data_IF_608145633175
#
_entry.id   IF_608145633175
#
_cell.length_a   1.000
_cell.length_b   1.000
_cell.length_c   1.000
_cell.angle_alpha   90.00
_cell.angle_beta   90.00
_cell.angle_gamma   90.00
#
_symmetry.space_group_name_H-M   'P 1'
#
loop_
_entity.id
_entity.type
_entity.pdbx_description
1 polymer ?
#
# COMPACT_ATOMS: atom_id res chain seq x y z
N UNK A 1 1.26 -26.07 -16.52
CA UNK A 1 2.51 -25.44 -15.33
C UNK A 1 2.14 -24.44 -14.63
N UNK A 2 1.31 -24.70 -13.31
CA UNK A 2 0.88 -23.72 -12.35
C UNK A 2 1.63 -22.82 -11.81
N UNK A 3 1.77 -21.76 -12.01
CA UNK A 3 2.42 -20.42 -10.92
C UNK A 3 2.28 -20.52 -9.34
N UNK A 4 3.10 -21.10 -8.86
CA UNK A 4 3.12 -20.25 -7.17
C UNK A 4 2.77 -19.58 -7.00
N UNK A 5 1.65 -18.51 -6.98
CA UNK A 5 1.19 -18.12 -6.38
C UNK A 5 1.09 -18.59 -4.60
N UNK A 6 2.11 -18.90 -4.00
CA UNK A 6 2.57 -18.99 -1.85
C UNK A 6 1.71 -17.65 -1.64
N UNK A 7 0.66 -17.81 -1.34
CA UNK A 7 0.16 -16.70 -0.42
C UNK A 7 0.82 -17.20 1.12
N UNK A 8 1.82 -16.69 1.69
CA UNK A 8 2.17 -17.03 3.10
C UNK A 8 1.36 -16.54 3.94
N UNK A 9 0.22 -16.93 3.81
CA UNK A 9 -1.16 -17.08 5.69
C UNK A 9 -0.43 -17.99 6.05
N UNK A 10 0.69 -17.17 7.07
CA UNK A 10 0.85 -18.04 8.30
C UNK A 10 -0.30 -18.46 9.10
N UNK A 11 -1.29 -19.23 8.91
CA UNK A 11 -1.88 -19.37 10.22
C UNK A 11 -1.93 -21.12 10.22
N UNK A 12 -0.47 -21.25 10.95
CA UNK A 12 0.07 -22.53 11.28
C UNK A 12 -1.20 -23.25 12.07
N UNK A 13 -2.27 -24.04 11.63
CA UNK A 13 -2.86 -24.86 12.28
C UNK A 13 -2.20 -26.20 12.70
N UNK A 14 -2.42 -25.92 14.26
CA UNK A 14 -2.30 -27.27 15.47
C UNK A 14 -0.30 -27.09 16.13
N UNK A 15 -0.31 -26.39 17.17
CA UNK A 15 0.94 -26.17 17.38
C UNK A 15 0.40 -26.63 19.27
N UNK A 16 -0.31 -27.23 19.34
CA UNK A 16 -0.94 -27.09 20.80
C UNK A 16 -0.26 -28.44 21.43
N UNK A 17 0.71 -29.08 20.63
CA UNK A 17 1.37 -30.52 21.27
C UNK A 17 3.25 -30.37 21.64
N UNK A 18 3.79 -29.47 20.96
CA UNK A 18 5.18 -29.58 20.87
C UNK A 18 5.74 -27.98 22.00
N UNK A 19 5.92 -28.59 22.93
CA UNK A 19 6.74 -27.29 24.22
C UNK A 19 7.88 -27.01 23.49
N UNK A 20 8.49 -27.38 22.62
CA UNK A 20 9.76 -26.64 21.79
C UNK A 20 9.21 -25.36 20.85
N UNK A 21 8.24 -25.53 20.62
CA UNK A 21 6.97 -24.68 19.73
C UNK A 21 6.94 -23.46 20.37
N UNK A 22 6.87 -23.80 21.88
CA UNK A 22 6.06 -22.91 22.88
C UNK A 22 6.96 -21.51 22.85
N UNK A 23 8.59 -21.79 23.38
CA UNK A 23 9.41 -20.85 23.31
C UNK A 23 9.30 -19.78 22.17
N UNK A 24 9.39 -20.72 21.04
CA UNK A 24 9.11 -19.80 19.65
C UNK A 24 8.14 -19.10 19.51
N UNK A 25 6.78 -19.36 20.31
CA UNK A 25 5.65 -19.11 19.81
C UNK A 25 5.69 -17.03 20.52
N UNK A 26 6.28 -17.01 22.01
CA UNK A 26 6.19 -16.21 22.53
C UNK A 26 7.23 -14.86 21.67
N UNK A 27 7.96 -15.44 20.51
CA UNK A 27 9.15 -14.23 19.51
C UNK A 27 7.58 -14.38 18.48
N UNK A 28 7.06 -15.39 17.70
CA UNK A 28 6.10 -15.16 16.67
C UNK A 28 4.81 -14.56 16.66
N UNK A 29 4.11 -14.61 17.86
CA UNK A 29 2.87 -13.90 18.37
C UNK A 29 2.67 -12.32 18.12
N UNK A 30 3.40 -12.04 17.58
CA UNK A 30 3.73 -10.47 17.88
C UNK A 30 2.39 -9.77 16.82
N UNK A 31 2.61 -10.22 15.30
CA UNK A 31 1.73 -9.68 14.23
C UNK A 31 1.67 -10.62 12.92
N UNK A 32 0.54 -9.92 12.61
CA UNK A 32 0.54 -10.90 11.26
C UNK A 32 -0.43 -9.66 9.88
N UNK A 33 0.14 -10.10 8.83
CA UNK A 33 0.20 -9.09 7.63
C UNK A 33 -0.79 -9.59 6.91
N UNK A 34 -1.71 -9.10 6.20
CA UNK A 34 -2.57 -9.39 5.20
C UNK A 34 -2.21 -8.83 4.05
N UNK A 35 -2.00 -9.51 2.78
CA UNK A 35 -1.56 -8.96 1.72
C UNK A 35 -2.72 -9.56 0.54
N UNK A 36 -4.22 -9.75 0.72
CA UNK A 36 -4.89 -10.27 -0.22
C UNK A 36 -5.38 -9.51 -1.05
N UNK A 37 -5.64 -9.70 -2.50
CA UNK A 37 -5.86 -8.95 -3.45
C UNK A 37 -7.56 -8.36 -3.53
N UNK A 38 -8.27 -7.38 -3.90
CA UNK A 38 -9.07 -6.24 -3.71
C UNK A 38 -10.20 -6.93 -4.11
N UNK A 39 -10.70 -8.49 -4.85
CA UNK A 39 -11.80 -9.36 -5.35
C UNK A 39 -11.85 -10.51 -3.97
N UNK A 40 -10.87 -10.03 -3.14
CA UNK A 40 -11.26 -11.37 -1.90
C UNK A 40 -10.93 -10.68 -0.72
N UNK A 41 -11.15 -9.33 -0.50
CA UNK A 41 -11.40 -8.43 0.38
C UNK A 41 -12.20 -8.84 2.00
N UNK A 42 -13.10 -9.47 1.53
CA UNK A 42 -14.56 -10.13 2.54
C UNK A 42 -13.56 -11.09 3.30
N UNK A 43 -12.68 -11.55 2.98
CA UNK A 43 -12.00 -12.74 3.99
C UNK A 43 -11.56 -11.99 5.11
N UNK A 44 -10.70 -10.91 5.03
CA UNK A 44 -10.20 -10.47 5.92
C UNK A 44 -11.38 -10.17 7.61
N UNK A 45 -12.53 -10.29 7.20
CA UNK A 45 -13.85 -10.16 8.46
C UNK A 45 -13.97 -11.92 8.92
N UNK A 46 -13.05 -12.98 8.07
CA UNK A 46 -12.92 -14.18 8.66
C UNK A 46 -11.78 -14.08 9.65
N UNK A 47 -11.05 -13.84 9.24
CA UNK A 47 -8.82 -13.73 9.39
C UNK A 47 -8.74 -13.12 10.70
N UNK A 48 -9.44 -11.94 10.68
CA UNK A 48 -9.50 -11.12 12.11
C UNK A 48 -9.96 -11.69 13.27
N UNK A 49 -11.09 -12.11 13.69
CA UNK A 49 -11.12 -13.05 14.55
C UNK A 49 -10.41 -14.13 14.69
N UNK A 50 -10.02 -14.59 14.00
CA UNK A 50 -9.13 -16.10 14.03
C UNK A 50 -7.90 -15.54 14.54
N UNK A 51 -7.42 -14.35 13.98
CA UNK A 51 -5.83 -13.58 14.59
C UNK A 51 -6.46 -13.25 16.49
N UNK A 52 -7.14 -12.98 16.16
CA UNK A 52 -7.65 -12.55 17.82
C UNK A 52 -7.81 -13.92 18.61
N UNK A 53 -8.10 -14.84 18.22
CA UNK A 53 -8.04 -16.11 18.92
C UNK A 53 -6.66 -16.65 19.40
N UNK A 54 -5.89 -16.94 18.38
CA UNK A 54 -5.28 -17.18 17.74
C UNK A 54 -3.56 -16.45 18.92
N UNK A 55 -4.31 -15.11 19.52
CA UNK A 55 -3.41 -14.21 20.44
C UNK A 55 -2.53 -13.36 19.32
N UNK A 56 -3.06 -13.20 18.71
CA UNK A 56 -2.17 -12.35 17.43
C UNK A 56 -1.91 -10.76 18.20
N UNK A 57 -1.02 -10.17 18.12
CA UNK A 57 -0.91 -8.91 19.22
C UNK A 57 -1.71 -7.33 18.32
N UNK A 58 -0.93 -7.64 16.38
CA UNK A 58 -0.89 -6.83 16.19
C UNK A 58 -1.54 -6.98 14.58
N UNK A 59 -2.47 -6.74 13.97
CA UNK A 59 -3.10 -7.07 12.73
C UNK A 59 -2.62 -5.92 11.68
N UNK A 60 -2.12 -6.14 10.44
CA UNK A 60 -1.64 -4.76 9.82
C UNK A 60 -2.83 -5.93 8.69
N UNK A 61 -4.17 -5.25 7.95
CA UNK A 61 -4.97 -5.46 6.97
C UNK A 61 -4.27 -5.18 5.69
N UNK A 62 -4.90 -5.65 4.58
CA UNK A 62 -4.71 -5.12 2.95
C UNK A 62 -4.79 -3.14 2.96
N UNK A 63 -4.50 -2.38 3.28
CA UNK A 63 -4.45 -1.35 3.05
C UNK A 63 -3.42 -0.35 2.11
N UNK A 64 -2.32 -1.33 1.42
CA UNK A 64 -1.18 -0.87 1.04
C UNK A 64 -1.70 0.47 -0.28
N UNK A 65 -2.72 1.11 0.04
CA UNK A 65 -2.48 2.29 -1.22
C UNK A 65 -3.63 3.48 -0.86
N UNK A 66 -4.96 3.49 -1.94
CA UNK A 66 -5.28 4.98 -1.42
C UNK A 66 -6.14 4.90 -0.12
N UNK A 67 -6.41 6.76 0.38
CA UNK A 67 -7.68 6.63 1.33
C UNK A 67 -9.01 6.27 0.78
N UNK A 68 -9.49 5.69 1.03
CA UNK A 68 -11.30 5.56 1.20
C UNK A 68 -11.94 7.02 2.01
N UNK A 69 -11.69 7.77 1.26
CA UNK A 69 -12.44 8.95 2.40
C UNK A 69 -13.94 9.79 1.53
N UNK A 70 -14.41 9.37 2.35
CA UNK A 70 -16.11 9.69 1.97
C UNK A 70 -16.43 10.91 2.17
N UNK A 71 -16.94 12.14 1.79
CA UNK A 71 -17.11 13.56 2.26
C UNK A 71 -17.04 14.57 1.28
N UNK A 72 -17.55 15.74 1.80
CA UNK A 72 -17.44 17.01 0.73
C UNK A 72 -16.14 18.23 0.67
N UNK A 73 -14.88 17.22 0.72
CA UNK A 73 -13.60 17.86 0.66
C UNK A 73 -12.97 17.89 -0.88
N UNK A 74 -13.98 18.79 -1.87
CA UNK A 74 -13.59 19.15 -2.77
C UNK A 74 -12.75 19.90 -3.56
N UNK A 75 -12.42 20.72 -2.48
CA UNK A 75 -11.59 22.15 -2.16
C UNK A 75 -10.11 21.81 -1.85
N UNK A 76 -9.23 21.39 -2.51
CA UNK A 76 -7.57 21.36 -3.33
C UNK A 76 -7.49 21.05 -4.28
N UNK A 77 -8.30 21.55 -5.20
CA UNK A 77 -7.89 21.48 -6.76
C UNK A 77 -7.21 23.10 -6.60
N UNK A 78 -5.52 22.61 -7.90
CA UNK A 78 -4.63 22.93 -8.34
C UNK A 78 -3.11 22.91 -8.18
N UNK A 79 -2.96 22.37 -6.79
CA UNK A 79 -1.92 21.83 -6.83
C UNK A 79 -1.62 20.05 -6.50
N UNK A 80 -3.19 19.52 -6.39
CA UNK A 80 -3.01 17.86 -5.74
C UNK A 80 -3.74 17.38 -7.15
N UNK A 81 -3.88 17.46 -8.41
CA UNK A 81 -5.01 17.15 -9.32
C UNK A 81 -4.23 16.28 -10.27
N UNK A 82 -2.78 16.04 -9.95
CA UNK A 82 -1.72 15.59 -10.78
C UNK A 82 -0.80 14.58 -10.63
N UNK A 83 -0.78 14.15 -9.43
CA UNK A 83 0.01 13.57 -8.81
C UNK A 83 -0.53 12.08 -7.73
N UNK A 84 0.54 10.86 -8.35
CA UNK A 84 0.70 9.67 -8.13
C UNK A 84 1.42 9.43 -6.78
N UNK A 85 1.15 9.28 -5.43
CA UNK A 85 2.20 8.77 -4.83
C UNK A 85 2.42 7.38 -5.66
N UNK A 86 3.77 7.17 -5.49
CA UNK A 86 4.56 5.89 -6.10
C UNK A 86 5.38 5.43 -4.70
N UNK A 87 5.37 4.17 -4.88
CA UNK A 87 6.41 3.26 -4.46
C UNK A 87 6.54 2.02 -4.79
N UNK A 88 7.72 1.68 -4.73
CA UNK A 88 7.92 -0.16 -5.85
C UNK A 88 7.32 -0.78 -4.98
N UNK A 89 6.77 -2.03 -4.61
CA UNK A 89 6.28 -3.08 -4.47
C UNK A 89 7.47 -3.48 -3.38
N UNK A 90 8.37 -3.59 -3.77
CA UNK A 90 10.34 -4.26 -2.62
C UNK A 90 10.33 -3.12 -1.66
N UNK A 91 10.16 -1.96 -2.31
CA UNK A 91 10.47 -0.76 -0.90
C UNK A 91 8.75 -0.45 -0.11
N UNK A 92 7.69 -0.89 -0.61
CA UNK A 92 6.86 -1.30 0.87
C UNK A 92 6.92 -2.25 1.66
N UNK A 93 7.61 -3.54 0.82
CA UNK A 93 8.41 -4.37 1.82
C UNK A 93 9.17 -3.99 3.01
N UNK A 94 9.96 -3.45 2.39
CA UNK A 94 11.33 -3.34 3.41
C UNK A 94 10.55 -2.33 4.58
N UNK A 95 9.66 -1.00 3.92
CA UNK A 95 9.00 -0.55 5.12
C UNK A 95 8.32 -0.68 6.05
N UNK A 96 7.63 -2.18 5.76
CA UNK A 96 6.60 -2.44 6.85
C UNK A 96 7.58 -3.35 7.26
N UNK A 97 8.22 -3.93 6.82
CA UNK A 97 9.43 -5.66 7.45
C UNK A 97 10.22 -4.26 8.96
N UNK A 98 10.49 -2.79 8.58
CA UNK A 98 11.48 -2.50 9.03
C UNK A 98 10.47 -1.78 10.38
N UNK A 99 9.03 -1.23 9.86
CA UNK A 99 8.80 -0.55 10.92
C UNK A 99 7.87 -1.38 12.41
N UNK A 100 7.54 -2.96 11.50
CA UNK A 100 7.21 -3.98 12.36
C UNK A 100 8.11 -4.54 13.33
N UNK A 101 9.17 -4.59 13.04
CA UNK A 101 10.44 -5.13 13.32
C UNK A 101 11.62 -4.51 14.63
N UNK A 102 11.18 -2.66 14.48
CA UNK A 102 11.86 -2.03 15.07
C UNK A 102 10.86 -1.19 16.43
N UNK A 103 9.89 -0.95 15.46
CA UNK A 103 8.67 0.19 16.36
C UNK A 103 8.45 -0.37 17.62
N UNK A 104 8.11 0.48 18.65
CA UNK A 104 7.16 -0.38 20.05
C UNK A 104 5.93 -0.43 19.85
N UNK A 105 5.25 -1.87 19.94
CA UNK A 105 3.75 -1.94 19.89
C UNK A 105 2.96 -0.69 19.75
N UNK A 106 2.87 -0.44 20.97
CA UNK A 106 2.72 0.92 21.82
C UNK A 106 2.68 2.16 20.74
N UNK A 107 3.56 2.26 19.89
CA UNK A 107 3.47 3.20 18.89
C UNK A 107 3.04 2.82 17.43
N UNK A 108 2.46 1.65 17.42
CA UNK A 108 1.82 0.78 16.28
C UNK A 108 0.08 0.78 16.12
N UNK A 109 -0.23 0.91 17.76
CA UNK A 109 -1.91 0.35 18.23
C UNK A 109 -2.57 1.52 17.52
N UNK A 110 -3.59 1.28 16.79
CA UNK A 110 -4.44 2.22 15.96
C UNK A 110 -3.15 3.82 15.04
N UNK A 111 -2.44 3.09 14.76
CA UNK A 111 -1.28 4.17 14.04
C UNK A 111 -1.24 4.11 13.11
N UNK A 112 -2.09 5.07 12.20
CA UNK A 112 -1.78 5.18 10.52
C UNK A 112 -0.29 5.95 9.87
N UNK A 113 0.13 4.93 9.37
CA UNK A 113 1.37 5.30 8.92
C UNK A 113 1.62 5.65 7.38
N UNK A 114 1.09 6.89 6.89
CA UNK A 114 1.82 7.53 5.68
C UNK A 114 3.04 7.14 4.83
N UNK A 115 3.49 6.46 4.23
CA UNK A 115 4.86 6.61 3.20
C UNK A 115 4.84 6.58 1.76
N UNK A 116 5.66 7.15 1.21
CA UNK A 116 6.27 7.20 -0.22
C UNK A 116 7.48 7.32 -0.52
N UNK A 117 7.73 6.98 -2.17
CA UNK A 117 9.43 7.02 -2.48
C UNK A 117 8.49 8.81 -3.17
N UNK A 118 8.34 9.07 -3.73
CA UNK A 118 7.67 9.98 -4.73
C UNK A 118 6.24 10.27 -5.17
N UNK A 119 6.02 11.49 -5.51
CA UNK A 119 4.74 11.92 -6.21
C UNK A 119 5.37 12.28 -7.12
N UNK A 120 4.80 11.59 -8.59
CA UNK A 120 5.25 12.17 -10.03
C UNK A 120 3.66 11.96 -10.59
N UNK A 121 3.33 12.99 -11.42
CA UNK A 121 2.02 12.82 -12.57
C UNK A 121 2.27 12.28 -13.39
N UNK A 122 1.27 12.04 -14.23
CA UNK A 122 1.33 10.63 -15.85
C UNK A 122 2.16 11.72 -16.29
N UNK A 123 2.07 13.12 -16.52
CA UNK A 123 2.93 13.82 -17.44
C UNK A 123 4.38 13.69 -17.33
N UNK A 124 4.44 13.90 -15.79
CA UNK A 124 6.02 13.72 -15.18
C UNK A 124 6.81 12.24 -15.98
N UNK A 125 5.82 11.24 -15.49
CA UNK A 125 5.96 9.35 -15.48
C UNK A 125 6.45 9.32 -16.97
N UNK A 126 5.47 10.02 -18.14
CA UNK A 126 5.40 9.98 -18.72
C UNK A 126 7.03 10.71 -19.49
N UNK A 127 7.53 11.93 -19.52
CA UNK A 127 8.91 12.41 -19.51
C UNK A 127 9.90 11.78 -19.30
N UNK A 128 10.07 10.92 -18.16
CA UNK A 128 11.06 10.17 -17.54
C UNK A 128 11.06 9.50 -18.71
N UNK A 129 9.97 8.31 -19.03
CA UNK A 129 9.44 7.23 -19.85
C UNK A 129 10.52 7.78 -21.09
N UNK A 130 10.06 8.37 -21.85
CA UNK A 130 10.54 9.13 -22.74
C UNK A 130 12.00 9.61 -23.24
N UNK A 131 12.61 9.88 -21.85
CA UNK A 131 13.51 10.60 -21.83
C UNK A 131 14.59 9.32 -21.78
N UNK A 132 14.50 8.46 -20.93
CA UNK A 132 15.02 6.74 -21.01
C UNK A 132 15.01 5.89 -22.29
N UNK A 133 13.80 5.98 -22.61
CA UNK A 133 13.32 5.22 -23.75
C UNK A 133 13.78 5.53 -24.86
N UNK A 134 13.41 6.71 -25.22
CA UNK A 134 14.13 7.72 -26.85
C UNK A 134 12.60 7.65 -27.70
N UNK A 135 11.23 7.04 -27.21
CA UNK A 135 10.50 6.92 -27.66
C UNK A 135 9.75 8.39 -27.01
N UNK A 136 8.69 8.62 -28.21
CA UNK A 136 7.69 9.35 -28.13
C UNK A 136 6.10 8.42 -27.67
N UNK A 137 5.30 9.28 -26.54
CA UNK A 137 4.18 8.09 -26.06
C UNK A 137 2.55 9.22 -26.44
N UNK A 138 1.82 8.53 -27.29
CA UNK A 138 1.08 9.43 -27.32
C UNK A 138 -0.05 10.03 -25.78
N UNK A 139 -0.25 11.39 -26.04
CA UNK A 139 -1.05 11.03 -24.55
C UNK A 139 -2.50 11.15 -25.24
N UNK A 140 -3.47 10.73 -24.51
CA UNK A 140 -5.09 10.33 -24.97
C UNK A 140 -5.68 11.12 -23.54
N UNK A 141 -6.33 12.22 -23.64
CA UNK A 141 -7.09 12.44 -22.93
C UNK A 141 -8.48 11.77 -22.80
N UNK A 142 -9.30 11.61 -21.74
CA UNK A 142 -9.96 10.51 -21.30
C UNK A 142 -11.49 11.81 -20.54
N UNK A 143 -12.62 11.94 -20.47
CA UNK A 143 -13.75 12.74 -20.35
C UNK A 143 -13.93 11.90 -18.84
N UNK A 144 -14.34 12.68 -17.73
CA UNK A 144 -13.88 12.24 -16.43
C UNK A 144 -15.73 11.87 -16.25
N UNK A 145 -16.60 12.39 -16.65
CA UNK A 145 -18.03 11.95 -16.22
C UNK A 145 -18.04 10.58 -17.47
N UNK A 146 -17.38 10.80 -18.74
CA UNK A 146 -18.02 9.25 -19.82
C UNK A 146 -16.69 8.31 -18.53
N UNK A 147 -15.70 8.24 -18.60
CA UNK A 147 -14.75 7.20 -18.14
C UNK A 147 -15.82 6.77 -16.77
N UNK A 148 -15.99 7.60 -15.51
CA UNK A 148 -16.60 7.50 -14.32
C UNK A 148 -17.94 6.48 -14.78
N UNK A 149 -18.47 5.99 -15.49
CA UNK A 149 -19.77 5.16 -16.04
C UNK A 149 -19.04 3.89 -15.99
N UNK A 150 -17.88 3.56 -16.48
CA UNK A 150 -17.36 2.47 -16.28
C UNK A 150 -16.20 2.29 -15.32
N UNK A 151 -16.43 3.08 -13.93
CA UNK A 151 -15.70 2.34 -12.80
C UNK A 151 -15.71 0.94 -12.44
N UNK A 152 -17.11 0.49 -12.12
CA UNK A 152 -17.15 -0.71 -11.33
C UNK A 152 -16.29 -1.91 -12.62
N UNK A 153 -16.31 -1.02 -13.75
CA UNK A 153 -16.07 -2.42 -14.68
C UNK A 153 -15.12 -2.45 -15.52
N UNK A 154 -14.16 -1.68 -15.69
CA UNK A 154 -13.03 -0.87 -16.38
C UNK A 154 -11.78 -0.59 -15.01
N UNK A 155 -10.61 -1.57 -15.40
CA UNK A 155 -9.61 -1.23 -13.86
C UNK A 155 -9.22 0.28 -14.45
N UNK A 156 -8.61 0.56 -15.82
CA UNK A 156 -8.60 1.60 -16.10
C UNK A 156 -9.22 2.95 -15.59
N UNK A 157 -10.53 2.84 -16.21
CA UNK A 157 -11.68 3.42 -15.69
C UNK A 157 -11.33 3.76 -14.28
N UNK A 158 -11.47 2.92 -13.34
CA UNK A 158 -11.37 3.23 -11.83
C UNK A 158 -9.92 3.50 -11.11
N UNK A 159 -8.90 3.63 -11.86
CA UNK A 159 -7.66 3.87 -11.33
C UNK A 159 -7.40 5.74 -11.60
N UNK A 160 -7.73 5.93 -13.31
CA UNK A 160 -8.28 7.33 -13.75
C UNK A 160 -8.79 8.23 -13.18
N UNK A 161 -10.46 7.41 -12.83
CA UNK A 161 -11.21 8.04 -11.67
C UNK A 161 -10.92 8.47 -10.36
N UNK A 162 -9.97 7.78 -10.09
CA UNK A 162 -9.59 7.76 -8.18
C UNK A 162 -8.60 8.91 -8.21
N UNK A 163 -7.83 9.06 -9.12
CA UNK A 163 -6.72 9.99 -9.48
C UNK A 163 -7.36 11.34 -9.67
N UNK A 164 -8.45 11.60 -10.62
CA UNK A 164 -8.71 12.99 -10.73
C UNK A 164 -9.41 13.20 -9.59
N UNK A 165 -9.89 11.94 -9.26
CA UNK A 165 -11.02 12.76 -7.47
C UNK A 165 -9.65 12.69 -6.26
N UNK A 166 -8.33 13.02 -6.46
CA UNK A 166 -7.78 13.48 -5.67
C UNK A 166 -7.18 12.36 -4.60
N UNK A 167 -7.73 10.99 -4.89
CA UNK A 167 -7.54 9.89 -4.15
C UNK A 167 -5.81 9.49 -4.57
N UNK A 168 -5.21 9.82 -5.46
CA UNK A 168 -3.96 9.56 -5.51
C UNK A 168 -2.91 9.57 -4.85
N UNK A 169 -3.46 10.09 -3.38
CA UNK A 169 -2.02 11.06 -2.61
C UNK A 169 -2.59 10.10 -1.13
N UNK A 170 -1.78 9.46 -0.64
CA UNK A 170 -1.57 8.92 0.86
C UNK A 170 -1.95 9.70 1.79
N UNK A 171 -1.20 10.95 2.23
CA UNK A 171 -1.79 11.89 3.06
C UNK A 171 -0.79 12.95 2.36
N UNK A 172 -0.30 14.11 3.27
CA UNK A 172 0.43 15.63 3.12
C UNK A 172 1.77 15.42 3.16
N UNK A 173 2.55 15.95 2.61
CA UNK A 173 4.18 15.57 2.33
C UNK A 173 4.85 15.49 3.50
N UNK A 174 4.15 17.15 4.31
CA UNK A 174 4.63 17.06 6.04
C UNK A 174 4.15 15.63 6.51
N UNK A 175 3.42 14.57 6.88
CA UNK A 175 2.86 13.92 7.34
C UNK A 175 3.91 12.81 6.56
N UNK A 176 4.22 12.17 5.88
CA UNK A 176 4.66 11.44 5.13
C UNK A 176 6.14 11.21 5.58
N UNK A 177 6.72 12.69 5.83
CA UNK A 177 8.03 13.14 5.59
C UNK A 177 8.36 12.47 7.46
N UNK A 178 7.69 13.12 8.39
CA UNK A 178 7.07 12.71 9.50
C UNK A 178 7.16 11.65 10.03
N UNK A 179 6.42 10.64 9.22
CA UNK A 179 6.40 8.90 9.46
C UNK A 179 7.92 8.52 9.23
N UNK A 180 8.23 8.85 8.16
CA UNK A 180 9.53 8.32 7.85
C UNK A 180 10.66 8.62 9.04
N UNK A 181 10.72 10.20 9.25
CA UNK A 181 11.70 10.35 10.07
C UNK A 181 11.52 9.95 11.39
N UNK A 182 10.35 9.81 11.95
CA UNK A 182 9.78 8.72 12.95
C UNK A 182 10.29 6.93 13.00
N UNK A 183 9.98 6.47 11.45
CA UNK A 183 9.65 4.61 11.95
C UNK A 183 10.99 4.56 11.11
N UNK A 184 11.16 5.31 10.43
CA UNK A 184 12.75 4.79 9.68
C UNK A 184 13.00 5.51 9.02
N UNK A 185 14.29 6.02 9.39
CA UNK A 185 15.46 7.36 9.65
C UNK A 185 15.98 7.54 8.53
N UNK A 186 16.51 6.29 7.90
CA UNK A 186 17.64 5.87 7.03
C UNK A 186 16.84 5.90 5.75
N UNK A 187 15.30 5.51 5.74
CA UNK A 187 14.42 5.77 4.41
C UNK A 187 15.01 6.38 3.56
N UNK A 188 15.41 5.53 2.43
CA UNK A 188 16.12 5.90 0.92
C UNK A 188 15.45 4.94 -0.06
N UNK A 189 13.91 5.25 -0.58
CA UNK A 189 13.70 3.90 -1.22
C UNK A 189 14.14 4.21 -2.58
N UNK A 190 13.70 3.40 -3.98
CA UNK A 190 14.16 3.22 -4.82
C UNK A 190 13.51 4.33 -5.87
N UNK A 191 14.21 5.26 -6.76
CA UNK A 191 12.98 5.89 -7.41
C UNK A 191 12.65 5.57 -8.73
N UNK A 192 11.43 5.91 -9.08
CA UNK A 192 10.56 5.89 -10.47
C UNK A 192 11.71 5.11 -11.44
N UNK A 193 12.42 6.19 -11.75
CA UNK A 193 13.49 6.39 -12.80
C UNK A 193 14.06 4.81 -12.91
N UNK A 194 14.16 4.68 -11.77
CA UNK A 194 15.02 3.18 -12.30
C UNK A 194 14.37 2.11 -12.29
N UNK A 195 13.04 2.29 -12.16
CA UNK A 195 12.33 1.15 -13.00
C UNK A 195 11.82 0.64 -14.13
N UNK A 196 12.21 1.96 -14.56
CA UNK A 196 12.19 2.22 -16.26
C UNK A 196 12.60 1.36 -16.66
N UNK A 197 12.57 0.15 -17.53
CA UNK A 197 13.45 -0.50 -18.64
C UNK A 197 13.31 -0.44 -19.77
#
# INVERSE_FOLDING_TARGET
MSSPYTILVAIDADIKTDPLLCVWWHLFSCCSISAVAPNIMMVQKTIVPAAKAAGIQLFVPAEYGVRVTEGPNVAKKEVQELLAHITSRTDVGRFVAHVLSTAAKSALEGARLPFETERLSPLQIRDLVEKKLGKKIEVRHVDYEENKKNFDTDVVAFITTMFEEGHGLVDTEKEVKETAAKFFPDWNPTPYEAFIA
#
